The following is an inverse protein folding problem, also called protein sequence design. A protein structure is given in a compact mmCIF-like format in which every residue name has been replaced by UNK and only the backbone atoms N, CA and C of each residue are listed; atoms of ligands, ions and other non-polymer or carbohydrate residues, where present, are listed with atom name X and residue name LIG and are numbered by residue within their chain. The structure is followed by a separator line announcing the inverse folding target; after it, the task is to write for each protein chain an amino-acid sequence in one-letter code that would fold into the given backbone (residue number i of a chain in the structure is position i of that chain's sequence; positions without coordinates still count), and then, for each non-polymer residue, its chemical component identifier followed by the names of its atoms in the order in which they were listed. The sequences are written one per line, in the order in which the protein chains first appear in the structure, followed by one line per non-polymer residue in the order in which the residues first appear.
data_IF_647438011217
#
_entry.id   IF_647438011217
#
_cell.length_a   1.000
_cell.length_b   1.000
_cell.length_c   1.000
_cell.angle_alpha   90.00
_cell.angle_beta   90.00
_cell.angle_gamma   90.00
#
_symmetry.space_group_name_H-M   'P 1'
#
loop_
_entity.id
_entity.type
_entity.pdbx_description
1 polymer ?
#
# COMPACT_ATOMS: atom_id res chain seq x y z
N UNK A 1 19.08 0.56 2.00
CA UNK A 1 19.77 1.04 1.10
C UNK A 1 19.61 0.99 -0.53
N UNK A 2 19.00 0.05 -0.91
CA UNK A 2 18.89 0.36 -2.34
C UNK A 2 17.59 1.38 -2.90
N UNK A 3 17.02 1.57 -2.37
CA UNK A 3 15.64 2.31 -2.40
C UNK A 3 16.27 4.18 -2.15
N UNK A 4 17.08 4.44 -1.34
CA UNK A 4 17.34 5.31 -1.25
C UNK A 4 18.23 5.74 -2.13
N UNK A 5 19.57 5.25 -2.53
CA UNK A 5 20.61 5.41 -3.38
C UNK A 5 20.05 5.65 -4.70
N UNK A 6 18.75 5.23 -5.20
CA UNK A 6 17.86 5.33 -6.34
C UNK A 6 17.46 6.85 -6.11
N UNK A 7 16.33 7.10 -4.92
CA UNK A 7 15.71 8.04 -4.85
C UNK A 7 16.67 9.42 -4.98
N UNK A 8 18.11 9.18 -4.31
CA UNK A 8 19.10 10.29 -4.44
C UNK A 8 20.01 10.41 -5.63
N UNK A 9 20.31 9.54 -6.12
CA UNK A 9 21.28 9.63 -7.38
C UNK A 9 20.85 9.61 -8.42
N UNK A 10 19.71 8.74 -8.58
CA UNK A 10 18.79 8.53 -9.88
C UNK A 10 17.56 9.71 -10.24
N UNK A 11 17.49 9.99 -9.33
CA UNK A 11 15.65 10.94 -9.06
C UNK A 11 15.79 12.48 -8.74
N UNK A 12 17.37 12.33 -7.85
CA UNK A 12 16.76 13.78 -7.30
C UNK A 12 18.70 14.42 -7.19
N UNK A 13 19.56 14.38 -8.28
CA UNK A 13 20.66 14.85 -8.27
C UNK A 13 21.62 14.57 -7.19
N UNK A 14 21.88 13.87 -6.04
CA UNK A 14 22.16 13.71 -5.08
C UNK A 14 21.52 13.93 -3.47
N UNK A 15 20.03 14.65 -3.92
CA UNK A 15 19.59 15.10 -2.95
C UNK A 15 18.57 14.41 -2.22
N UNK A 16 18.43 13.50 -1.11
CA UNK A 16 17.32 12.85 -0.67
C UNK A 16 16.06 13.31 -0.77
N UNK A 17 14.97 12.49 -1.51
CA UNK A 17 13.86 12.63 -1.93
C UNK A 17 12.74 11.47 -1.94
N UNK A 18 11.64 12.10 -2.11
CA UNK A 18 10.58 11.10 -2.24
C UNK A 18 10.13 10.75 -0.60
N UNK A 19 9.02 9.99 -0.53
CA UNK A 19 8.03 9.80 0.87
C UNK A 19 9.08 9.54 2.12
N UNK A 20 10.90 8.86 1.78
CA UNK A 20 11.44 8.41 2.58
C UNK A 20 12.26 9.86 3.18
N UNK A 21 12.33 10.83 2.54
CA UNK A 21 12.67 11.95 2.64
C UNK A 21 11.88 12.59 3.83
N UNK A 22 10.38 12.51 3.24
CA UNK A 22 9.63 13.78 3.93
C UNK A 22 9.37 13.17 5.31
N UNK A 23 9.12 11.57 4.93
CA UNK A 23 8.41 10.89 6.68
C UNK A 23 10.04 11.13 7.70
N UNK A 24 11.22 11.68 7.16
CA UNK A 24 11.80 11.53 7.85
C UNK A 24 12.37 13.83 8.31
N UNK A 25 11.81 14.35 7.51
CA UNK A 25 11.86 15.63 7.71
C UNK A 25 10.75 16.29 8.47
N UNK A 26 9.27 15.93 8.10
CA UNK A 26 8.77 15.84 9.21
C UNK A 26 8.88 15.18 10.47
N UNK A 27 9.20 14.38 10.44
CA UNK A 27 10.09 13.90 11.64
C UNK A 27 10.91 14.60 12.43
N UNK A 28 11.73 15.03 12.16
CA UNK A 28 12.58 16.05 12.47
C UNK A 28 11.68 17.13 13.24
N UNK A 29 11.22 17.70 12.36
CA UNK A 29 10.46 18.87 12.90
C UNK A 29 9.16 18.87 13.92
N UNK A 30 8.38 17.17 13.85
CA UNK A 30 8.04 17.35 15.26
C UNK A 30 8.91 17.05 16.07
N UNK A 31 10.24 16.23 16.46
CA UNK A 31 11.21 16.29 17.45
C UNK A 31 11.59 17.88 17.88
N UNK A 32 11.76 18.56 17.03
CA UNK A 32 11.70 20.06 17.31
C UNK A 32 11.17 20.40 18.13
N UNK A 33 9.75 20.18 18.07
CA UNK A 33 8.36 20.67 19.04
C UNK A 33 9.38 20.71 20.70
N UNK A 34 9.60 19.36 20.72
CA UNK A 34 9.82 18.77 21.95
C UNK A 34 11.15 19.88 22.78
N UNK A 35 11.92 20.84 22.40
CA UNK A 35 12.92 21.86 22.46
C UNK A 35 11.81 22.99 22.95
N UNK A 36 10.76 23.38 22.04
CA UNK A 36 9.86 24.45 22.07
C UNK A 36 8.80 24.33 23.75
N UNK A 37 8.54 23.32 23.43
CA UNK A 37 7.05 22.78 24.51
C UNK A 37 7.25 21.58 24.30
N UNK A 38 7.70 21.13 25.48
CA UNK A 38 7.12 18.95 25.63
C UNK A 38 6.18 18.88 25.93
N UNK A 39 4.68 20.04 26.38
CA UNK A 39 3.88 19.23 26.64
C UNK A 39 2.57 19.34 25.09
N UNK A 40 3.88 20.27 24.15
CA UNK A 40 3.00 19.88 22.56
C UNK A 40 3.32 18.73 21.74
N UNK A 41 4.70 18.87 22.11
CA UNK A 41 5.34 17.46 21.40
C UNK A 41 4.34 15.92 21.92
N UNK A 42 4.36 16.11 23.09
CA UNK A 42 3.65 14.68 23.41
C UNK A 42 2.36 14.76 23.32
N UNK A 43 1.88 15.71 23.32
CA UNK A 43 0.11 16.02 22.65
C UNK A 43 0.12 15.87 20.93
N UNK A 44 0.76 16.02 20.41
CA UNK A 44 1.31 15.58 18.97
C UNK A 44 1.88 14.33 18.54
N UNK A 45 2.62 13.84 19.70
CA UNK A 45 2.66 12.25 19.61
C UNK A 45 2.28 11.33 19.82
N UNK A 46 1.08 11.72 20.76
CA UNK A 46 0.00 10.85 21.19
C UNK A 46 -1.40 11.36 20.45
N UNK A 47 -1.52 12.15 20.00
CA UNK A 47 -3.13 12.68 19.25
C UNK A 47 -2.57 13.68 18.24
N UNK A 48 -3.60 13.28 17.41
CA UNK A 48 -2.93 14.30 15.84
C UNK A 48 -2.88 15.36 15.91
N UNK A 49 -3.54 16.51 17.06
CA UNK A 49 -3.08 17.38 17.45
C UNK A 49 -4.79 18.52 17.21
N UNK A 50 -5.22 19.69 17.72
CA UNK A 50 -6.09 20.51 17.23
C UNK A 50 -5.85 21.18 16.12
N UNK A 51 -6.26 21.89 14.77
CA UNK A 51 -6.02 22.95 13.95
C UNK A 51 -5.31 23.70 14.28
N UNK A 52 -5.12 24.39 15.39
CA UNK A 52 -4.57 25.49 15.88
C UNK A 52 -2.91 25.17 16.13
N UNK A 53 -2.60 23.79 16.99
CA UNK A 53 -1.44 23.69 17.15
C UNK A 53 -1.02 22.82 16.23
N UNK A 54 -1.44 22.39 15.42
CA UNK A 54 -0.90 21.39 13.98
C UNK A 54 -0.51 22.72 12.81
N UNK A 55 -1.06 24.33 13.05
CA UNK A 55 -0.54 25.35 12.15
C UNK A 55 0.56 25.96 13.07
N UNK A 56 0.59 26.03 14.24
CA UNK A 56 1.67 26.56 14.75
C UNK A 56 2.60 25.77 15.12
N UNK A 57 2.81 24.27 15.20
CA UNK A 57 4.03 23.93 15.33
C UNK A 57 4.18 22.88 14.35
N UNK A 58 3.43 23.07 13.46
CA UNK A 58 3.91 21.35 12.20
C UNK A 58 3.52 22.35 10.82
N UNK A 59 3.62 23.36 10.62
CA UNK A 59 2.91 24.59 9.18
C UNK A 59 4.43 23.99 8.24
N UNK A 60 5.77 23.68 8.81
CA UNK A 60 6.40 23.00 7.68
C UNK A 60 6.38 21.60 7.66
N UNK A 61 5.80 20.86 8.01
CA UNK A 61 5.48 20.00 7.14
C UNK A 61 4.76 19.31 6.20
N UNK A 62 4.97 18.34 5.26
CA UNK A 62 4.38 18.08 4.46
C UNK A 62 3.31 16.88 4.14
N UNK A 63 3.23 16.05 5.13
CA UNK A 63 2.93 14.46 4.93
C UNK A 63 2.06 14.77 6.51
N UNK A 64 1.84 15.63 7.51
CA UNK A 64 1.42 15.06 8.78
C UNK A 64 -0.15 15.80 8.52
N UNK A 65 -0.21 16.79 7.49
CA UNK A 65 -1.95 16.84 6.84
C UNK A 65 -1.80 16.86 5.60
N UNK A 66 -2.89 15.91 4.85
CA UNK A 66 -3.36 16.01 3.63
C UNK A 66 -4.75 16.34 3.11
N UNK A 67 -5.17 16.16 3.80
CA UNK A 67 -6.64 17.85 4.01
C UNK A 67 -6.82 17.94 5.09
N UNK A 68 -8.01 18.94 5.48
CA UNK A 68 -8.40 19.57 6.54
C UNK A 68 -9.55 18.43 6.80
N UNK A 69 -10.13 17.48 6.38
CA UNK A 69 -11.24 16.78 6.88
C UNK A 69 -9.90 15.07 6.62
N UNK A 70 -9.02 15.17 6.90
CA UNK A 70 -8.24 13.64 7.13
C UNK A 70 -8.12 13.15 8.40
N UNK A 71 -9.54 12.57 8.66
CA UNK A 71 -9.34 12.05 9.93
C UNK A 71 -8.68 10.82 10.33
N UNK A 72 -8.13 10.02 8.73
CA UNK A 72 -7.52 8.93 9.16
C UNK A 72 -5.92 9.13 8.18
N UNK A 73 -4.94 9.73 8.99
CA UNK A 73 -3.60 10.01 8.18
C UNK A 73 -2.92 8.62 8.94
N UNK A 74 -2.48 8.10 7.44
CA UNK A 74 -1.66 6.70 7.89
C UNK A 74 -0.16 7.15 8.21
N UNK A 75 0.02 8.19 7.30
CA UNK A 75 1.79 9.14 7.89
C UNK A 75 2.10 9.46 9.19
N UNK A 76 1.11 10.01 9.85
CA UNK A 76 1.76 10.37 11.36
C UNK A 76 2.23 9.66 12.09
N UNK A 77 2.30 7.85 12.02
CA UNK A 77 2.84 7.10 12.73
C UNK A 77 4.16 6.76 12.44
N UNK A 78 4.53 6.87 10.98
CA UNK A 78 5.75 7.02 10.83
C UNK A 78 6.23 8.03 10.91
N UNK A 79 5.79 9.32 10.85
CA UNK A 79 6.52 10.73 11.67
C UNK A 79 6.77 10.75 12.84
N UNK A 80 5.78 10.07 13.64
CA UNK A 80 5.94 9.62 15.20
C UNK A 80 7.33 8.72 15.68
N UNK A 81 7.34 7.88 14.47
CA UNK A 81 8.41 6.84 15.09
C UNK A 81 9.73 8.02 14.55
N UNK A 82 9.86 8.33 13.40
CA UNK A 82 11.19 9.08 13.03
C UNK A 82 11.22 10.19 14.22
N UNK A 83 10.31 10.77 14.89
CA UNK A 83 10.77 11.75 15.79
C UNK A 83 11.43 11.14 16.95
N UNK A 84 10.69 9.46 17.16
CA UNK A 84 11.49 9.53 18.37
C UNK A 84 13.18 8.72 18.40
N UNK A 85 13.54 8.34 16.92
CA UNK A 85 15.06 8.43 16.75
C UNK A 85 15.16 9.27 16.64
N UNK A 86 14.94 10.47 16.15
CA UNK A 86 15.70 11.75 15.82
C UNK A 86 16.60 12.09 17.71
N UNK A 87 16.24 11.70 19.11
CA UNK A 87 16.31 11.45 20.46
C UNK A 87 17.79 10.87 20.19
N UNK A 88 18.12 9.54 19.42
CA UNK A 88 18.77 8.79 19.45
C UNK A 88 19.56 8.63 18.19
N UNK A 89 18.74 9.34 17.35
CA UNK A 89 19.86 9.32 15.81
C UNK A 89 20.92 10.75 15.86
N UNK A 90 20.78 11.45 16.90
CA UNK A 90 21.18 12.95 16.52
C UNK A 90 20.35 13.94 14.52
N UNK A 91 19.70 13.08 14.44
CA UNK A 91 18.99 13.40 12.67
C UNK A 91 19.91 12.70 11.85
N UNK A 92 20.76 11.95 12.21
CA UNK A 92 21.22 10.90 11.37
C UNK A 92 20.17 10.02 10.12
N UNK A 93 19.76 10.41 9.19
CA UNK A 93 19.16 9.79 8.70
C UNK A 93 19.68 8.12 8.23
N UNK A 94 20.69 8.00 7.98
CA UNK A 94 21.23 6.63 7.81
C UNK A 94 20.76 5.48 9.10
N UNK A 95 20.85 6.27 10.37
CA UNK A 95 20.37 5.32 11.66
C UNK A 95 18.83 5.19 11.59
N UNK A 96 18.32 5.91 11.17
CA UNK A 96 16.74 5.59 10.68
C UNK A 96 16.36 4.51 9.85
N UNK A 97 17.04 4.97 8.57
CA UNK A 97 17.02 3.88 7.59
C UNK A 97 17.50 2.24 8.04
N UNK A 98 18.48 2.73 8.57
CA UNK A 98 19.04 0.80 9.55
C UNK A 98 18.06 0.72 10.67
N UNK A 99 17.49 0.97 10.99
CA UNK A 99 16.27 1.04 11.95
C UNK A 99 15.03 0.07 11.49
N UNK A 100 14.38 0.75 10.82
CA UNK A 100 13.62 0.17 9.48
C UNK A 100 13.61 -0.60 8.77
N UNK A 101 14.97 -1.10 8.53
CA UNK A 101 15.98 -2.48 7.80
C UNK A 101 15.72 -3.65 8.59
N UNK A 102 16.28 -3.12 10.01
CA UNK A 102 16.27 -4.16 11.05
C UNK A 102 14.96 -4.54 11.42
N UNK A 103 13.69 -3.73 11.29
CA UNK A 103 12.27 -4.08 12.06
C UNK A 103 12.07 -4.91 10.67
N UNK A 104 11.74 -4.47 9.54
CA UNK A 104 11.58 -5.30 8.24
C UNK A 104 12.03 -6.74 7.82
N UNK A 105 13.47 -6.82 8.12
CA UNK A 105 14.61 -8.07 8.41
C UNK A 105 14.11 -8.98 9.82
N UNK A 106 13.40 -8.66 10.68
CA UNK A 106 12.79 -9.18 11.81
C UNK A 106 11.39 -9.65 11.62
N UNK A 107 10.74 -8.82 10.72
CA UNK A 107 9.32 -9.36 10.52
C UNK A 107 9.43 -10.32 9.46
N UNK A 108 10.29 -10.28 8.74
CA UNK A 108 10.53 -11.66 7.65
C UNK A 108 11.57 -12.61 8.17
N UNK A 109 11.88 -12.81 9.20
CA UNK A 109 12.43 -13.67 9.74
C UNK A 109 11.25 -14.50 10.52
N UNK A 110 10.42 -13.61 11.54
CA UNK A 110 8.98 -13.89 12.46
C UNK A 110 8.67 -15.08 11.68
N UNK A 111 8.20 -14.63 9.86
CA UNK A 111 7.00 -14.90 8.82
C UNK A 111 8.15 -16.00 8.53
N UNK A 112 9.01 -16.06 8.20
CA UNK A 112 9.95 -17.39 7.77
C UNK A 112 10.06 -18.60 8.84
N UNK A 113 10.11 -18.37 10.12
CA UNK A 113 10.01 -19.00 10.93
C UNK A 113 8.58 -19.51 11.25
N UNK A 114 7.83 -18.76 10.90
CA UNK A 114 5.90 -19.44 11.35
C UNK A 114 5.90 -20.12 9.95
N UNK A 115 7.35 -21.02 8.50
CA UNK A 115 6.37 -21.68 8.02
C UNK A 115 7.76 -22.27 7.22
N UNK A 116 8.60 -22.69 8.30
CA UNK A 116 9.91 -23.13 7.29
C UNK A 116 9.94 -24.75 7.80
N UNK A 117 8.53 -25.00 8.00
CA UNK A 117 8.10 -26.31 8.69
C UNK A 117 7.01 -26.90 7.81
N UNK A 118 6.33 -26.51 7.09
CA UNK A 118 5.76 -26.69 5.83
C UNK A 118 6.89 -27.12 4.42
N UNK A 119 7.79 -26.74 4.52
CA UNK A 119 8.87 -27.60 3.36
C UNK A 119 10.31 -27.56 3.96
N UNK A 120 10.29 -28.59 4.78
CA UNK A 120 11.27 -29.34 5.38
C UNK A 120 12.80 -29.22 4.92
N UNK A 121 12.70 -29.41 3.60
CA UNK A 121 13.96 -29.99 2.58
C UNK A 121 14.61 -28.44 1.77
N UNK A 122 13.49 -27.46 1.74
CA UNK A 122 13.84 -26.44 1.07
C UNK A 122 14.22 -24.89 1.97
N UNK A 123 14.32 -25.08 3.34
CA UNK A 123 14.13 -24.38 4.08
C UNK A 123 15.48 -23.32 4.40
N UNK A 124 16.84 -23.25 3.30
CA UNK A 124 17.48 -22.44 3.08
C UNK A 124 17.14 -21.53 1.76
N UNK A 125 16.02 -22.18 0.64
CA UNK A 125 15.47 -21.31 -0.66
C UNK A 125 14.79 -20.66 -0.16
N UNK A 126 13.69 -21.10 0.72
CA UNK A 126 12.72 -20.16 1.45
C UNK A 126 12.87 -18.79 2.12
N UNK A 127 14.02 -19.02 2.73
CA UNK A 127 14.67 -17.88 3.48
C UNK A 127 15.69 -16.97 2.37
N UNK A 128 16.21 -17.41 1.59
CA UNK A 128 16.86 -17.16 0.73
C UNK A 128 15.39 -16.07 -0.37
N UNK A 129 14.46 -17.07 -0.84
CA UNK A 129 13.19 -16.27 -1.56
C UNK A 129 13.18 -14.88 -0.97
N UNK A 130 12.62 -15.09 0.24
CA UNK A 130 12.09 -13.97 1.32
C UNK A 130 12.81 -12.95 1.21
N UNK A 131 14.06 -13.07 1.47
CA UNK A 131 15.00 -11.94 1.39
C UNK A 131 15.58 -11.60 0.23
N UNK A 132 15.41 -12.14 -1.20
CA UNK A 132 15.91 -11.47 -2.34
C UNK A 132 14.80 -11.49 -3.10
N UNK A 133 13.72 -11.67 -2.62
CA UNK A 133 12.57 -10.97 -3.24
C UNK A 133 12.69 -9.79 -3.98
N UNK A 134 12.39 -9.08 -5.49
CA UNK A 134 13.09 -8.31 -5.39
C UNK A 134 12.33 -6.50 -4.85
N UNK A 135 10.64 -6.71 -5.19
CA UNK A 135 10.25 -5.73 -4.24
C UNK A 135 10.04 -5.84 -2.66
N UNK A 136 9.76 -6.76 -1.96
CA UNK A 136 10.49 -6.99 -0.53
C UNK A 136 11.99 -5.94 -0.17
N UNK A 137 12.69 -6.52 -1.08
CA UNK A 137 14.10 -6.27 -0.73
C UNK A 137 14.08 -4.54 -1.36
N UNK A 138 13.26 -4.21 -2.31
CA UNK A 138 13.06 -2.64 -2.75
C UNK A 138 12.54 -2.03 -1.46
N UNK A 139 11.16 -2.49 -1.60
CA UNK A 139 10.37 -1.51 -0.91
C UNK A 139 10.56 -1.32 0.62
N UNK A 140 11.45 -2.26 1.45
CA UNK A 140 11.99 -2.46 2.62
C UNK A 140 13.21 -2.02 3.33
N UNK A 141 13.47 -1.28 2.31
CA UNK A 141 14.87 -0.75 1.76
C UNK A 141 15.07 0.66 2.58
N UNK A 142 14.06 0.81 3.09
CA UNK A 142 14.42 2.41 3.68
C UNK A 142 13.45 2.87 4.26
N UNK A 143 13.19 4.33 5.36
CA UNK A 143 11.86 4.89 5.80
C UNK A 143 11.10 5.16 5.44
N UNK A 144 10.23 3.74 4.75
CA UNK A 144 8.36 3.25 4.91
C UNK A 144 7.65 2.72 5.30
N UNK A 145 6.68 2.97 4.83
CA UNK A 145 5.48 1.95 6.13
C UNK A 145 5.43 0.54 5.16
N UNK A 146 6.01 -0.04 4.28
CA UNK A 146 6.46 -0.88 4.05
C UNK A 146 7.49 -2.03 5.00
N UNK A 147 8.37 -1.27 5.58
CA UNK A 147 9.21 -2.23 6.15
C UNK A 147 8.51 -2.08 7.88
N UNK A 148 7.38 -1.00 8.15
CA UNK A 148 7.03 -1.69 9.46
C UNK A 148 5.73 -2.62 9.48
N UNK A 149 5.19 -2.24 7.93
CA UNK A 149 4.13 -3.78 7.70
C UNK A 149 4.43 -4.92 7.81
N UNK A 150 5.87 -5.22 6.95
CA UNK A 150 6.37 -6.27 7.50
C UNK A 150 6.62 -6.72 8.79
N UNK A 151 7.28 -6.04 9.28
CA UNK A 151 7.69 -6.43 10.79
C UNK A 151 6.19 -6.48 11.29
N UNK A 152 4.88 -5.75 11.48
CA UNK A 152 3.66 -5.89 12.00
C UNK A 152 3.00 -7.45 11.74
N UNK A 153 3.02 -7.69 10.30
CA UNK A 153 2.59 -8.78 9.77
C UNK A 153 3.56 -9.96 10.40
N UNK A 154 4.60 -10.48 10.43
CA UNK A 154 5.76 -10.92 11.21
C UNK A 154 5.36 -11.00 12.07
N UNK A 155 5.25 -10.32 13.02
CA UNK A 155 4.81 -10.73 14.59
C UNK A 155 3.35 -10.66 14.67
N UNK A 156 2.60 -10.46 13.88
CA UNK A 156 1.18 -11.10 13.92
C UNK A 156 1.13 -12.76 13.51
N UNK A 157 1.77 -13.04 12.52
CA UNK A 157 1.69 -14.43 11.82
C UNK A 157 2.25 -15.48 12.63
N UNK A 158 3.61 -15.32 13.60
CA UNK A 158 4.04 -15.94 14.24
C UNK A 158 3.75 -15.77 15.64
N UNK A 159 3.09 -14.75 15.74
CA UNK A 159 2.32 -14.81 17.66
C UNK A 159 0.75 -15.68 17.25
N UNK A 160 0.18 -16.06 16.03
CA UNK A 160 -1.52 -17.02 16.10
C UNK A 160 -0.53 -18.02 15.79
N UNK A 161 0.28 -18.64 14.82
CA UNK A 161 1.21 -19.41 14.53
C UNK A 161 1.37 -20.36 15.55
N UNK A 162 1.97 -20.07 16.75
CA UNK A 162 2.27 -20.49 18.31
C UNK A 162 1.42 -20.28 19.14
N UNK A 163 0.62 -19.45 19.07
CA UNK A 163 -0.22 -19.11 20.10
C UNK A 163 -0.28 -20.02 21.08
N UNK A 164 0.21 -20.05 22.57
CA UNK A 164 -0.07 -20.90 23.35
C UNK A 164 -0.93 -20.13 24.61
N UNK A 165 -1.64 -20.50 25.61
CA UNK A 165 -2.42 -20.30 27.20
C UNK A 165 -1.11 -19.79 27.98
N UNK A 166 -0.05 -20.98 27.34
CA UNK A 166 1.00 -20.71 28.51
C UNK A 166 2.30 -19.81 28.23
N UNK A 167 1.84 -18.91 26.98
CA UNK A 167 2.99 -18.47 26.84
C UNK A 167 3.01 -16.64 26.33
N UNK A 168 2.71 -15.84 27.73
CA UNK A 168 2.34 -14.66 27.41
C UNK A 168 2.87 -13.59 26.39
N UNK A 169 4.48 -13.78 25.94
CA UNK A 169 5.19 -13.45 25.17
C UNK A 169 4.29 -13.27 23.54
N UNK A 170 3.57 -14.34 23.51
CA UNK A 170 3.15 -14.54 21.80
C UNK A 170 1.94 -13.59 21.43
N UNK A 171 1.04 -13.01 22.82
CA UNK A 171 0.02 -12.24 23.29
C UNK A 171 0.75 -10.96 22.50
N UNK A 172 1.59 -10.48 23.40
CA UNK A 172 2.35 -9.42 22.73
C UNK A 172 2.61 -9.15 21.30
N UNK A 173 3.02 -10.39 20.94
CA UNK A 173 3.34 -10.34 19.21
C UNK A 173 2.18 -10.15 18.64
N UNK A 174 1.37 -10.73 19.01
CA UNK A 174 -0.19 -10.07 18.12
C UNK A 174 -0.34 -8.96 18.73
N UNK A 175 -0.50 -8.23 19.58
CA UNK A 175 -1.11 -7.26 19.74
C UNK A 175 0.07 -5.92 19.48
N UNK A 176 1.12 -6.16 19.55
CA UNK A 176 1.91 -5.56 18.39
C UNK A 176 2.09 -5.35 16.99
N UNK A 177 1.57 -6.07 16.83
CA UNK A 177 1.88 -6.53 15.23
C UNK A 177 0.19 -5.68 14.97
N UNK A 178 -1.12 -6.16 15.03
CA UNK A 178 -2.43 -5.72 15.00
C UNK A 178 -1.98 -3.86 15.59
N UNK A 179 -1.16 -3.41 16.49
CA UNK A 179 -1.29 -2.14 16.25
C UNK A 179 -0.42 -1.51 15.15
N UNK A 180 1.10 -2.21 15.10
CA UNK A 180 1.56 -1.69 13.69
C UNK A 180 0.55 -1.88 12.71
N UNK A 181 0.02 -2.84 12.42
CA UNK A 181 -0.44 -2.60 10.57
C UNK A 181 -1.79 -1.71 10.79
N UNK A 182 -2.13 -1.29 12.22
CA UNK A 182 -3.78 -0.74 11.72
C UNK A 182 -3.35 0.88 11.55
N UNK A 183 -1.91 1.27 12.61
CA UNK A 183 -1.58 2.55 11.73
C UNK A 183 -0.53 2.58 10.92
N UNK A 184 -0.24 1.93 10.31
CA UNK A 184 0.38 1.59 8.73
C UNK A 184 -0.06 1.89 7.89
N UNK A 185 -0.96 1.06 7.57
CA UNK A 185 -2.07 0.27 6.73
C UNK A 185 -3.33 -0.19 7.24
N UNK A 186 -4.50 0.42 7.59
CA UNK A 186 -5.44 -0.37 8.13
C UNK A 186 -6.04 -0.93 7.53
N UNK A 187 -6.16 -0.36 5.77
CA UNK A 187 -6.55 -1.95 4.82
C UNK A 187 -6.01 -2.98 4.75
N UNK A 188 -5.21 -3.04 5.13
CA UNK A 188 -4.34 -4.59 4.53
C UNK A 188 -4.95 -5.07 5.70
N UNK A 189 -5.44 -5.04 6.93
CA UNK A 189 -5.69 -5.26 8.02
C UNK A 189 -7.47 -5.93 7.80
N UNK A 190 -7.87 -4.70 7.23
CA UNK A 190 -9.58 -4.92 6.75
C UNK A 190 -9.64 -6.38 5.79
N UNK A 191 -8.63 -6.58 4.96
CA UNK A 191 -8.48 -7.58 3.98
C UNK A 191 -8.01 -8.92 4.66
N UNK A 192 -7.16 -9.06 6.11
CA UNK A 192 -7.07 -10.21 6.44
C UNK A 192 -8.47 -10.31 7.29
N UNK A 193 -9.33 -9.61 7.86
CA UNK A 193 -10.14 -9.95 8.70
C UNK A 193 -11.43 -11.16 7.88
N UNK A 194 -11.49 -11.08 6.72
CA UNK A 194 -12.43 -11.98 5.96
C UNK A 194 -11.61 -13.26 5.94
N UNK A 195 -10.17 -12.84 5.78
CA UNK A 195 -9.25 -14.14 4.88
C UNK A 195 -8.77 -14.91 6.54
N UNK A 196 -8.73 -14.43 7.80
CA UNK A 196 -9.01 -15.02 8.88
C UNK A 196 -10.19 -15.48 9.72
N UNK A 197 -11.39 -14.72 9.23
CA UNK A 197 -12.84 -15.91 8.98
C UNK A 197 -12.49 -17.05 8.73
N UNK A 198 -12.28 -16.95 7.74
CA UNK A 198 -12.48 -18.30 6.64
C UNK A 198 -10.84 -19.68 7.53
N UNK A 199 -10.20 -18.74 7.49
CA UNK A 199 -9.22 -20.42 8.53
C UNK A 199 -9.72 -20.70 9.46
N UNK A 200 -10.37 -19.95 10.32
CA UNK A 200 -11.27 -20.34 11.72
C UNK A 200 -12.92 -21.33 11.15
N UNK A 201 -12.95 -20.96 10.34
CA UNK A 201 -14.52 -21.72 9.99
C UNK A 201 -14.48 -22.88 8.72
N UNK A 202 -13.51 -22.59 8.57
CA UNK A 202 -13.60 -23.68 6.64
C UNK A 202 -13.20 -25.02 8.01
N UNK A 203 -14.01 -26.33 7.06
CA UNK A 203 -13.53 -27.35 7.30
C UNK A 203 -12.20 -28.00 6.79
N UNK A 204 -12.01 -28.88 7.36
CA UNK A 204 -10.93 -29.77 5.99
C UNK A 204 -11.11 -30.66 4.45
N UNK A 205 -12.18 -30.83 4.70
CA UNK A 205 -12.97 -31.12 3.40
C UNK A 205 -13.09 -29.86 2.71
N UNK A 206 -12.30 -30.39 1.53
CA UNK A 206 -12.45 -29.89 0.16
C UNK A 206 -13.67 -29.45 -0.64
N UNK A 207 -14.83 -30.11 -0.91
CA UNK A 207 -16.02 -30.02 -1.19
C UNK A 207 -16.51 -29.09 -0.64
N UNK A 208 -16.74 -29.25 1.20
CA UNK A 208 -17.85 -28.13 1.93
C UNK A 208 -17.00 -27.02 1.95
N UNK A 209 -15.98 -26.77 1.87
CA UNK A 209 -15.38 -25.71 1.62
C UNK A 209 -15.45 -24.83 1.09
N UNK A 210 -15.51 -25.51 -0.46
CA UNK A 210 -15.93 -24.56 -1.77
C UNK A 210 -17.51 -24.12 -1.97
N UNK A 211 -18.43 -25.37 -1.14
CA UNK A 211 -19.77 -24.97 -0.98
C UNK A 211 -19.91 -23.31 -0.04
N UNK A 212 -18.80 -23.52 0.88
CA UNK A 212 -18.94 -22.45 1.84
C UNK A 212 -18.39 -20.75 1.51
N UNK A 213 -17.72 -21.16 0.76
CA UNK A 213 -16.71 -20.18 0.06
C UNK A 213 -17.33 -19.32 -1.05
N UNK A 214 -18.30 -20.19 -1.66
CA UNK A 214 -18.59 -19.40 -2.95
C UNK A 214 -20.22 -18.86 -1.88
N UNK A 215 -20.72 -19.58 -1.62
CA UNK A 215 -22.11 -18.92 -0.32
C UNK A 215 -21.18 -17.42 0.08
N UNK A 216 -20.24 -17.71 0.84
CA UNK A 216 -19.85 -16.27 1.24
C UNK A 216 -19.46 -15.42 -0.01
N UNK A 217 -18.47 -15.68 -1.03
CA UNK A 217 -18.48 -14.83 -2.04
C UNK A 217 -20.12 -13.75 -2.60
N UNK A 218 -21.17 -15.15 -3.00
CA UNK A 218 -22.15 -14.21 -2.63
C UNK A 218 -22.52 -13.46 -1.92
N UNK A 219 -22.81 -14.05 -0.59
CA UNK A 219 -23.17 -12.81 0.14
C UNK A 219 -22.21 -11.56 -0.10
N UNK A 220 -20.66 -11.45 0.27
CA UNK A 220 -20.10 -10.77 0.20
C UNK A 220 -20.51 -9.79 -1.87
N UNK A 221 -20.73 -9.87 -2.33
CA UNK A 221 -21.65 -9.36 -3.38
C UNK A 221 -22.92 -8.71 -3.13
N UNK A 222 -23.96 -9.21 -2.49
CA UNK A 222 -25.08 -8.64 -1.80
C UNK A 222 -24.81 -7.61 -1.11
N UNK A 223 -23.75 -8.18 -0.12
CA UNK A 223 -23.46 -7.31 1.23
C UNK A 223 -23.12 -6.02 0.53
N UNK A 224 -22.02 -5.67 -0.52
CA UNK A 224 -21.79 -4.81 -1.45
C UNK A 224 -23.02 -4.10 -2.11
N UNK A 225 -23.82 -4.84 -2.58
CA UNK A 225 -25.24 -3.69 -3.24
C UNK A 225 -25.87 -2.98 -2.07
N UNK A 226 -26.22 -3.80 -0.86
CA UNK A 226 -27.20 -3.52 0.26
C UNK A 226 -26.08 -1.98 0.93
N UNK A 227 -25.14 -2.21 1.18
CA UNK A 227 -24.47 -1.33 1.89
C UNK A 227 -23.77 0.26 0.81
N UNK A 228 -24.27 -0.14 -0.76
CA UNK A 228 -24.25 0.77 -1.05
C UNK A 228 -25.49 1.77 -0.74
N UNK A 229 -26.59 1.31 -0.18
CA UNK A 229 -27.89 1.72 0.09
C UNK A 229 -27.76 3.02 1.10
N UNK A 230 -26.66 2.79 1.80
CA UNK A 230 -26.47 4.20 2.81
C UNK A 230 -25.22 4.97 2.50
N UNK A 231 -25.57 6.05 3.32
CA UNK A 231 -24.65 7.38 2.94
C UNK A 231 -23.52 7.57 3.70
N UNK A 232 -23.66 7.43 4.98
CA UNK A 232 -22.67 7.21 5.84
C UNK A 232 -21.61 6.42 5.35
N UNK A 233 -21.99 5.50 5.70
CA UNK A 233 -20.88 4.15 5.57
C UNK A 233 -21.12 3.09 4.01
N UNK A 234 -20.73 4.15 3.01
CA UNK A 234 -20.77 3.38 1.90
C UNK A 234 -19.47 3.08 1.39
N UNK A 235 -18.95 1.78 1.11
CA UNK A 235 -17.80 1.21 0.70
C UNK A 235 -17.30 1.58 -0.73
N UNK A 236 -18.95 1.75 -1.29
CA UNK A 236 -18.32 1.80 -2.94
C UNK A 236 -18.34 3.27 -3.48
N UNK A 237 -18.29 4.47 -2.58
CA UNK A 237 -18.03 5.85 -2.67
C UNK A 237 -16.83 5.99 -2.03
N UNK A 238 -16.61 5.49 -1.08
CA UNK A 238 -15.32 5.28 -0.50
C UNK A 238 -13.91 5.04 -2.02
N UNK A 239 -14.16 3.71 -2.12
CA UNK A 239 -13.64 2.99 -3.05
C UNK A 239 -13.26 3.98 -4.75
N UNK A 240 -14.58 5.17 -4.94
CA UNK A 240 -14.85 5.63 -5.87
C UNK A 240 -13.95 6.90 -6.05
N UNK A 241 -13.86 7.58 -4.33
CA UNK A 241 -13.26 8.26 -4.02
C UNK A 241 -11.74 8.47 -4.12
N UNK A 242 -11.06 7.32 -3.32
CA UNK A 242 -10.40 6.76 -3.67
C UNK A 242 -9.45 6.74 -5.21
N UNK A 243 -10.30 6.06 -5.85
CA UNK A 243 -9.60 6.08 -7.33
C UNK A 243 -10.04 7.89 -7.97
N UNK A 244 -10.53 8.34 -7.51
CA UNK A 244 -11.10 9.70 -7.53
C UNK A 244 -9.32 10.57 -7.47
N UNK A 245 -9.17 10.49 -6.28
CA UNK A 245 -8.11 10.97 -5.76
C UNK A 245 -6.28 10.48 -6.59
N UNK A 246 -6.36 9.22 -6.43
CA UNK A 246 -5.20 8.60 -7.07
C UNK A 246 -4.98 8.91 -8.75
N UNK A 247 -6.13 9.35 -8.92
CA UNK A 247 -6.26 9.62 -10.74
C UNK A 247 -5.83 11.13 -11.17
N UNK A 248 -6.19 12.00 -10.52
CA UNK A 248 -5.46 13.24 -9.87
C UNK A 248 -4.22 13.06 -9.68
N UNK A 249 -3.52 12.33 -8.82
CA UNK A 249 -2.20 12.32 -8.66
C UNK A 249 -1.70 11.83 -9.88
N UNK A 250 -2.01 10.70 -10.26
CA UNK A 250 -1.47 10.16 -11.43
C UNK A 250 -1.50 10.93 -12.73
N UNK A 251 -2.48 11.77 -13.51
CA UNK A 251 -2.78 13.04 -14.28
C UNK A 251 -1.72 14.22 -14.07
N UNK A 252 -1.15 14.34 -12.95
CA UNK A 252 -0.83 15.22 -12.32
C UNK A 252 -1.43 16.77 -12.78
N UNK A 253 -1.20 18.43 -12.78
CA UNK A 253 -2.21 19.33 -12.71
C UNK A 253 -1.44 20.51 -12.20
N UNK A 254 -1.85 21.49 -13.33
CA UNK A 254 -1.48 23.37 -12.44
C UNK A 254 -2.68 23.44 -11.07
N UNK A 255 -2.61 23.45 -10.02
CA UNK A 255 -3.23 23.96 -9.00
C UNK A 255 -3.20 25.49 -8.80
N UNK A 256 -4.17 26.30 -8.57
CA UNK A 256 -4.49 27.64 -8.15
C UNK A 256 -5.62 28.19 -7.59
N UNK A 257 -5.44 29.00 -6.73
CA UNK A 257 -6.89 29.23 -6.06
C UNK A 257 -7.20 31.17 -6.21
N UNK A 258 -8.43 30.87 -5.64
CA UNK A 258 -8.72 32.04 -5.11
C UNK A 258 -9.32 32.74 -3.53
N UNK A 259 -10.26 33.25 -3.40
CA UNK A 259 -10.83 33.33 -1.88
C UNK A 259 -11.83 31.65 -1.62
N UNK A 260 -12.17 31.38 -2.40
CA UNK A 260 -13.59 30.64 -2.09
C UNK A 260 -13.25 28.84 -2.63
N UNK A 261 -12.61 28.75 -3.78
CA UNK A 261 -11.83 27.67 -4.47
C UNK A 261 -10.85 27.47 -4.93
N UNK A 262 -10.22 26.01 -5.20
CA UNK A 262 -9.19 25.72 -5.62
C UNK A 262 -9.56 25.15 -6.88
N UNK A 263 -8.59 25.34 -7.58
CA UNK A 263 -8.66 25.13 -9.12
C UNK A 263 -7.58 24.23 -9.75
N UNK A 264 -8.02 23.46 -10.47
CA UNK A 264 -7.09 22.29 -10.84
C UNK A 264 -7.51 22.58 -12.62
N UNK A 265 -6.31 22.57 -13.61
CA UNK A 265 -6.19 21.82 -14.78
C UNK A 265 -5.37 20.97 -15.22
N UNK A 266 -5.63 19.86 -16.33
CA UNK A 266 -4.64 19.32 -16.49
C UNK A 266 -3.63 19.61 -16.98
N UNK A 267 -2.47 18.87 -17.08
CA UNK A 267 -1.13 19.09 -17.01
C UNK A 267 -0.94 19.60 -18.18
N UNK A 268 -1.20 18.67 -19.56
CA UNK A 268 -1.53 19.00 -20.80
C UNK A 268 -1.70 19.90 -21.43
N UNK A 269 -2.53 20.96 -20.87
CA UNK A 269 -3.25 22.15 -21.00
C UNK A 269 -2.39 23.01 -20.27
N UNK A 270 -1.39 23.07 -19.10
CA UNK A 270 -0.76 23.86 -19.11
C UNK A 270 -0.39 25.31 -20.09
N UNK A 271 0.09 24.93 -21.31
CA UNK A 271 0.27 26.05 -21.70
C UNK A 271 -0.99 27.10 -22.04
N UNK A 272 -2.07 27.36 -21.86
CA UNK A 272 -2.80 27.90 -21.24
C UNK A 272 -2.59 28.61 -20.67
N UNK A 273 -1.97 28.81 -19.99
CA UNK A 273 -1.24 29.14 -18.30
C UNK A 273 -0.32 30.35 -18.58
N UNK A 274 0.07 31.64 -17.97
CA UNK A 274 0.93 32.26 -18.08
C UNK A 274 1.28 32.11 -16.49
N UNK A 275 2.64 31.88 -15.84
CA UNK A 275 2.98 31.25 -14.62
C UNK A 275 3.90 32.08 -14.50
N UNK A 276 3.28 32.84 -13.05
CA UNK A 276 4.94 33.40 -11.76
C UNK A 276 4.81 32.58 -10.68
N UNK A 277 6.05 33.31 -10.08
CA UNK A 277 6.19 32.63 -8.57
C UNK A 277 4.39 32.49 -7.80
N UNK A 278 4.23 33.85 -8.00
CA UNK A 278 3.15 34.27 -7.01
C UNK A 278 1.30 33.63 -7.61
N UNK A 279 1.49 33.50 -9.08
CA UNK A 279 0.13 33.46 -9.97
C UNK A 279 0.00 33.05 -11.18
N UNK A 280 -1.14 32.71 -11.36
CA UNK A 280 -1.73 32.09 -12.40
C UNK A 280 -2.18 32.96 -13.33
N UNK A 281 -2.37 33.24 -14.59
CA UNK A 281 -3.02 33.63 -15.96
C UNK A 281 -3.25 33.32 -16.95
N UNK A 282 -4.80 33.28 -17.02
CA UNK A 282 -5.44 32.92 -18.25
C UNK A 282 -4.85 33.48 -19.43
N UNK A 283 -4.63 32.32 -20.42
CA UNK A 283 -4.44 33.44 -21.87
C UNK A 283 -5.66 33.13 -22.85
N UNK A 284 -6.44 32.59 -22.54
CA UNK A 284 -7.76 32.03 -23.11
C UNK A 284 -8.75 31.43 -22.31
N UNK A 285 -9.86 31.58 -22.42
CA UNK A 285 -11.01 31.20 -21.83
C UNK A 285 -10.95 29.33 -21.58
N UNK A 286 -10.96 29.20 -20.36
CA UNK A 286 -10.14 27.63 -20.35
C UNK A 286 -10.95 26.71 -19.01
N UNK A 287 -11.57 25.73 -19.57
CA UNK A 287 -12.40 25.01 -18.77
C UNK A 287 -11.24 24.08 -17.64
N UNK A 288 -12.02 24.69 -16.13
CA UNK A 288 -11.38 24.33 -15.13
C UNK A 288 -12.06 23.16 -14.15
N UNK A 289 -11.42 22.31 -13.63
CA UNK A 289 -12.03 21.53 -12.73
C UNK A 289 -11.81 22.67 -11.09
N UNK A 290 -13.13 22.46 -10.67
CA UNK A 290 -13.21 23.63 -9.54
C UNK A 290 -13.25 22.52 -8.23
N UNK A 291 -13.28 22.90 -7.08
CA UNK A 291 -13.43 22.45 -5.74
C UNK A 291 -13.16 24.09 -4.72
N UNK A 292 -14.44 23.74 -3.82
CA UNK A 292 -14.59 24.47 -2.82
C UNK A 292 -13.73 24.35 -1.33
N UNK A 293 -13.31 25.26 -0.82
CA UNK A 293 -13.04 25.34 0.47
C UNK A 293 -13.85 24.35 1.37
N UNK A 294 -13.44 23.58 1.82
CA UNK A 294 -14.03 22.65 2.57
C UNK A 294 -14.70 21.46 1.61
N UNK A 295 -14.78 21.41 0.50
CA UNK A 295 -15.59 20.17 -0.17
C UNK A 295 -14.61 18.80 -0.85
N UNK A 296 -14.59 17.84 -0.51
CA UNK A 296 -13.76 16.80 -1.08
C UNK A 296 -13.43 16.39 -2.47
N UNK A 297 -14.37 17.00 -3.53
CA UNK A 297 -14.35 16.52 -4.69
C UNK A 297 -14.27 17.79 -5.97
N UNK A 298 -13.32 17.38 -6.55
CA UNK A 298 -13.60 18.81 -8.34
C UNK A 298 -14.74 18.32 -8.87
N UNK A 299 -15.13 19.40 -9.81
CA UNK A 299 -16.59 19.21 -10.55
C UNK A 299 -15.67 19.91 -11.71
N UNK A 300 -16.39 19.73 -13.22
CA UNK A 300 -15.83 20.06 -14.30
C UNK A 300 -16.79 20.47 -14.43
N UNK A 301 -16.66 22.21 -14.21
CA UNK A 301 -17.90 22.84 -14.34
C UNK A 301 -17.96 24.54 -13.69
N UNK A 302 -16.53 24.78 -14.66
CA UNK A 302 -16.85 25.92 -14.79
C UNK A 302 -15.38 26.84 -16.03
N UNK A 303 -16.04 27.37 -16.51
CA UNK A 303 -14.97 27.89 -17.56
C UNK A 303 -14.55 29.57 -16.95
N UNK A 304 -13.20 29.38 -17.06
CA UNK A 304 -13.03 30.73 -16.33
C UNK A 304 -12.33 31.55 -17.85
N UNK A 305 -12.79 32.86 -17.55
CA UNK A 305 -12.60 33.95 -18.62
C UNK A 305 -10.73 34.40 -18.65
N UNK A 306 -10.65 34.54 -19.61
CA UNK A 306 -9.52 34.86 -20.02
C UNK A 306 -9.18 36.42 -19.73
N UNK A 307 -7.67 36.27 -19.19
CA UNK A 307 -7.20 37.27 -18.62
C UNK A 307 -6.88 37.43 -16.93
N UNK A 308 -8.44 36.51 -16.36
CA UNK A 308 -8.10 36.14 -14.77
C UNK A 308 -7.08 36.00 -14.57
N UNK A 309 -6.65 36.55 -13.23
CA UNK A 309 -5.68 35.89 -12.51
C UNK A 309 -5.90 35.39 -10.99
N UNK A 310 -5.14 34.09 -11.18
CA UNK A 310 -5.32 33.32 -9.67
C UNK A 310 -3.91 33.42 -8.42
N UNK A 311 -4.08 33.06 -7.52
CA UNK A 311 -3.04 32.75 -6.97
C UNK A 311 -2.36 31.29 -7.42
N UNK A 312 -1.54 31.31 -7.56
CA UNK A 312 -0.42 29.79 -7.42
C UNK A 312 -0.44 29.34 -5.95
N UNK A 313 -1.35 27.72 -6.77
CA UNK A 313 -0.86 27.16 -5.46
C UNK A 313 0.30 25.70 -5.48
N UNK A 314 0.13 25.08 -6.57
CA UNK A 314 1.35 23.89 -6.89
C UNK A 314 1.03 23.33 -8.16
N UNK A 315 2.06 22.84 -9.02
CA UNK A 315 1.87 22.19 -10.31
C UNK A 315 2.93 21.14 -9.77
N UNK A 316 2.35 19.82 -10.49
CA UNK A 316 2.37 18.44 -10.68
C UNK A 316 2.68 17.93 -12.09
N UNK A 317 3.75 17.22 -11.87
CA UNK A 317 4.08 16.41 -13.68
C UNK A 317 3.54 15.33 -13.34
N UNK A 318 2.47 14.66 -14.56
CA UNK A 318 1.65 13.76 -14.41
C UNK A 318 2.52 12.34 -14.62
N UNK A 319 2.41 11.52 -13.54
CA UNK A 319 2.99 10.12 -13.49
C UNK A 319 3.21 9.51 -14.77
N UNK A 320 4.83 8.79 -15.19
CA UNK A 320 5.23 8.25 -16.73
C UNK A 320 4.57 7.22 -16.64
N UNK A 321 3.72 6.14 -15.82
CA UNK A 321 3.40 5.32 -15.77
C UNK A 321 2.28 4.73 -15.08
N UNK A 322 1.68 6.00 -15.79
CA UNK A 322 -0.28 6.30 -15.38
C UNK A 322 -0.74 6.00 -16.35
N UNK A 323 -1.85 4.84 -15.89
CA UNK A 323 -2.52 3.98 -17.29
C UNK A 323 -4.02 4.52 -16.74
N UNK A 324 -5.15 4.21 -17.95
CA UNK A 324 -6.58 4.31 -17.23
C UNK A 324 -6.97 3.22 -17.09
N UNK A 325 -7.94 3.16 -15.73
CA UNK A 325 -8.85 2.13 -14.79
C UNK A 325 -10.31 2.08 -15.30
N UNK A 326 -10.76 1.22 -15.50
CA UNK A 326 -12.09 1.51 -15.06
C UNK A 326 -13.15 1.84 -14.13
N UNK A 327 -13.50 3.11 -14.21
CA UNK A 327 -14.01 4.11 -13.18
C UNK A 327 -15.09 3.17 -12.30
N UNK A 328 -15.23 3.17 -10.85
CA UNK A 328 -16.23 2.51 -10.13
C UNK A 328 -17.65 3.59 -10.43
N UNK A 329 -17.43 5.00 -9.75
CA UNK A 329 -18.50 5.87 -10.76
C UNK A 329 -19.28 5.94 -9.40
N UNK A 330 -19.00 5.77 -8.04
CA UNK A 330 -20.32 5.49 -7.03
C UNK A 330 -20.93 4.25 -7.16
N UNK A 331 -20.94 3.17 -8.11
CA UNK A 331 -21.69 1.99 -8.75
C UNK A 331 -21.53 0.68 -8.08
N UNK A 332 -22.21 0.11 -6.92
CA UNK A 332 -21.06 -0.94 -7.08
C UNK A 332 -20.91 -1.77 -8.05
N UNK A 333 -21.94 -2.35 -8.42
CA UNK A 333 -22.00 -3.15 -10.14
C UNK A 333 -20.62 -3.09 -10.65
N UNK A 334 -20.24 -1.90 -10.53
CA UNK A 334 -18.86 -1.53 -11.35
C UNK A 334 -17.84 -2.31 -10.75
N UNK A 335 -17.76 -1.99 -9.26
CA UNK A 335 -16.77 -3.04 -9.09
C UNK A 335 -16.80 -4.73 -8.83
N UNK A 336 -17.54 -4.88 -9.27
CA UNK A 336 -17.80 -6.73 -9.58
C UNK A 336 -17.72 -7.02 -11.12
N UNK A 337 -18.30 -6.12 -12.04
CA UNK A 337 -18.22 -6.06 -13.92
C UNK A 337 -16.54 -5.95 -13.80
N UNK A 338 -15.97 -5.03 -13.16
CA UNK A 338 -14.35 -4.49 -13.50
C UNK A 338 -13.25 -5.41 -12.57
N UNK A 339 -13.97 -6.03 -11.80
CA UNK A 339 -13.11 -7.16 -10.82
C UNK A 339 -11.72 -7.72 -11.78
N UNK A 340 -12.91 -8.34 -12.85
CA UNK A 340 -11.25 -9.04 -13.55
C UNK A 340 -10.31 -8.35 -14.14
N UNK A 341 -10.56 -7.45 -14.72
CA UNK A 341 -9.77 -5.86 -14.72
C UNK A 341 -8.57 -5.66 -13.80
N UNK A 342 -9.24 -5.25 -12.59
CA UNK A 342 -8.76 -4.81 -11.48
C UNK A 342 -7.50 -5.97 -11.00
N UNK A 343 -7.78 -7.17 -10.49
CA UNK A 343 -7.30 -8.49 -10.25
C UNK A 343 -5.88 -8.26 -11.65
N UNK A 344 -6.39 -8.57 -12.81
CA UNK A 344 -5.53 -8.61 -13.76
C UNK A 344 -4.33 -7.85 -14.12
N UNK A 345 -4.98 -6.27 -13.63
CA UNK A 345 -4.14 -5.04 -13.54
C UNK A 345 -2.77 -5.24 -12.99
N UNK A 346 -3.03 -5.36 -11.39
CA UNK A 346 -2.61 -5.98 -10.10
C UNK A 346 -1.22 -7.23 -10.03
N UNK A 347 -1.97 -7.94 -10.58
CA UNK A 347 -1.10 -9.35 -11.10
C UNK A 347 -0.08 -9.15 -12.17
N UNK A 348 -0.61 -8.59 -13.54
CA UNK A 348 -0.02 -8.64 -14.60
C UNK A 348 1.38 -7.51 -14.88
N UNK A 349 1.06 -6.54 -14.27
CA UNK A 349 1.35 -4.89 -14.56
C UNK A 349 2.85 -4.95 -13.84
N UNK A 350 4.08 -4.07 -14.60
CA UNK A 350 3.99 -3.61 -15.31
C UNK A 350 4.39 -4.76 -16.88
N UNK A 351 3.20 -4.20 -17.73
CA UNK A 351 3.92 -4.91 -18.97
C UNK A 351 4.76 -4.52 -20.14
N UNK A 352 5.56 -5.13 -20.41
CA UNK A 352 6.87 -5.09 -21.71
C UNK A 352 6.42 -3.92 -22.55
N UNK A 353 5.29 -3.19 -22.57
CA UNK A 353 5.19 -2.32 -23.62
C UNK A 353 4.65 -1.17 -22.88
N UNK A 354 4.67 -1.30 -21.93
CA UNK A 354 4.31 -0.27 -20.92
C UNK A 354 5.13 1.13 -20.41
N UNK A 355 4.60 2.06 -20.51
CA UNK A 355 5.74 3.48 -20.24
C UNK A 355 6.03 3.43 -19.14
N UNK A 356 7.33 3.36 -18.36
CA UNK A 356 7.79 4.03 -16.90
C UNK A 356 9.10 3.75 -17.06
N UNK A 357 10.22 4.19 -15.50
CA UNK A 357 11.00 4.21 -15.20
C UNK A 357 11.56 2.96 -15.57
N UNK A 358 13.02 2.83 -15.40
CA UNK A 358 14.17 1.35 -15.70
C UNK A 358 13.56 0.32 -14.64
N UNK A 359 13.05 0.58 -13.58
CA UNK A 359 12.59 -0.10 -12.77
C UNK A 359 11.59 -0.88 -12.78
N UNK A 360 10.71 -0.67 -14.16
CA UNK A 360 9.79 -1.49 -14.60
C UNK A 360 10.23 -2.83 -14.17
N UNK A 361 11.27 -2.94 -14.99
CA UNK A 361 11.82 -4.30 -15.89
C UNK A 361 12.18 -5.86 -14.60
N UNK A 362 12.66 -5.08 -13.08
CA UNK A 362 12.77 -5.49 -12.17
C UNK A 362 11.52 -6.42 -11.38
N UNK A 363 10.14 -5.37 -11.41
CA UNK A 363 8.64 -5.87 -11.35
C UNK A 363 8.06 -6.98 -12.09
N UNK A 364 8.75 -6.59 -13.71
CA UNK A 364 8.30 -7.43 -14.44
C UNK A 364 8.94 -8.71 -14.39
N UNK A 365 10.53 -9.07 -14.28
CA UNK A 365 11.05 -10.13 -13.71
C UNK A 365 10.05 -10.92 -12.75
N UNK A 366 9.86 -10.46 -11.67
CA UNK A 366 9.41 -10.43 -10.52
C UNK A 366 7.70 -11.36 -10.80
N UNK A 367 6.77 -10.13 -11.49
CA UNK A 367 5.54 -11.10 -12.36
C UNK A 367 5.80 -12.15 -13.07
N UNK A 368 6.51 -12.56 -14.00
CA UNK A 368 7.12 -13.80 -14.87
C UNK A 368 7.67 -14.74 -13.52
N UNK A 369 8.07 -14.60 -12.16
CA UNK A 369 8.72 -15.39 -11.42
C UNK A 369 7.32 -15.82 -10.46
N UNK A 370 6.48 -14.95 -10.43
CA UNK A 370 5.36 -15.37 -9.43
C UNK A 370 4.21 -16.35 -10.67
N UNK A 371 4.13 -16.00 -11.90
CA UNK A 371 3.32 -16.60 -13.44
C UNK A 371 4.09 -18.09 -13.02
N UNK A 372 5.37 -18.08 -13.15
CA UNK A 372 6.31 -19.20 -12.78
C UNK A 372 5.72 -20.35 -11.47
N UNK A 373 5.90 -20.13 -10.57
CA UNK A 373 5.17 -20.57 -9.81
C UNK A 373 3.96 -21.13 -9.56
N UNK A 374 3.06 -20.21 -10.24
CA UNK A 374 1.42 -21.02 -10.52
C UNK A 374 1.62 -21.91 -11.49
N UNK A 375 2.14 -21.19 -12.24
CA UNK A 375 2.55 -22.70 -13.16
C UNK A 375 2.71 -24.17 -13.09
N UNK A 376 3.69 -24.07 -11.91
CA UNK A 376 4.51 -24.87 -11.09
C UNK A 376 3.23 -25.78 -9.75
N UNK A 377 2.64 -24.82 -9.42
CA UNK A 377 1.73 -25.42 -8.97
C UNK A 377 0.66 -26.09 -9.43
N UNK A 378 0.39 -25.69 -10.32
CA UNK A 378 -0.71 -26.31 -11.46
C UNK A 378 -0.14 -27.42 -11.68
N UNK A 379 0.84 -27.78 -12.03
CA UNK A 379 2.03 -29.18 -12.35
C UNK A 379 2.01 -29.97 -10.91
N UNK A 380 2.80 -29.66 -10.27
CA UNK A 380 2.92 -30.23 -8.72
C UNK A 380 1.89 -29.76 -7.40
N UNK A 381 0.97 -29.70 -7.69
CA UNK A 381 -0.37 -29.67 -6.68
C UNK A 381 -0.97 -30.97 -6.36
N UNK A 382 -0.68 -31.03 -5.19
CA UNK A 382 -1.63 -32.22 -3.85
C UNK A 382 -2.49 -32.15 -4.61
N UNK A 383 -3.24 -34.01 -4.13
CA UNK A 383 -4.51 -33.85 -4.31
C UNK A 383 -5.46 -32.99 -3.68
N UNK A 384 -6.58 -33.67 -3.95
CA UNK A 384 -7.69 -32.26 -2.96
C UNK A 384 -7.52 -32.58 -1.74
N UNK A 385 -7.69 -33.79 -1.25
CA UNK A 385 -7.87 -34.33 0.50
C UNK A 385 -6.68 -34.08 1.00
N UNK A 386 -5.38 -33.65 0.23
CA UNK A 386 -3.71 -33.07 1.02
C UNK A 386 -3.67 -31.57 1.01
N UNK A 387 -4.83 -31.20 0.41
CA UNK A 387 -4.56 -29.58 0.28
C UNK A 387 -5.05 -29.04 1.35
N UNK A 388 -4.19 -27.83 2.54
CA UNK A 388 -4.60 -27.43 3.74
C UNK A 388 -5.88 -26.54 3.01
N UNK A 389 -6.75 -26.56 3.56
CA UNK A 389 -8.36 -26.32 2.73
C UNK A 389 -8.32 -24.80 3.62
N UNK A 390 -7.97 -24.88 4.47
CA UNK A 390 -8.04 -23.75 5.77
C UNK A 390 -7.01 -22.15 4.83
N UNK A 391 -5.60 -22.86 4.93
CA UNK A 391 -4.41 -22.06 4.30
C UNK A 391 -4.59 -21.35 3.06
N UNK A 392 -5.79 -22.03 1.92
CA UNK A 392 -5.94 -22.06 0.88
C UNK A 392 -6.99 -20.93 0.55
N UNK A 393 -7.86 -21.36 1.56
CA UNK A 393 -8.94 -20.33 1.19
C UNK A 393 -8.90 -18.56 2.40
N UNK A 394 -7.86 -18.69 3.19
CA UNK A 394 -7.08 -17.85 3.92
C UNK A 394 -6.45 -17.13 2.70
N UNK A 395 -5.51 -17.71 2.12
CA UNK A 395 -4.31 -16.81 1.30
C UNK A 395 -5.79 -16.39 0.07
N UNK A 396 -6.37 -17.15 -0.79
CA UNK A 396 -7.02 -17.02 -1.78
C UNK A 396 -8.07 -15.82 -1.26
N UNK A 397 -8.77 -15.50 -0.67
CA UNK A 397 -9.48 -14.14 0.03
C UNK A 397 -8.74 -13.37 0.12
N UNK A 398 -7.76 -13.20 0.63
CA UNK A 398 -6.75 -12.16 1.16
C UNK A 398 -6.14 -11.86 -0.50
N UNK A 399 -5.63 -12.44 -0.80
CA UNK A 399 -5.25 -11.73 -2.56
C UNK A 399 -6.33 -11.14 -3.36
N UNK A 400 -7.38 -12.22 -3.32
CA UNK A 400 -8.75 -11.50 -3.77
C UNK A 400 -9.36 -10.46 -3.93
N UNK A 401 -9.63 -9.94 -2.60
CA UNK A 401 -9.96 -8.32 -1.59
C UNK A 401 -8.84 -7.65 -1.79
N UNK A 402 -7.68 -7.99 -1.31
CA UNK A 402 -6.28 -6.91 -1.38
C UNK A 402 -5.66 -6.10 -3.04
N UNK A 403 -6.09 -7.62 -4.09
CA UNK A 403 -5.55 -6.95 -5.23
C UNK A 403 -7.02 -6.23 -6.20
N UNK A 404 -8.38 -6.82 -5.78
CA UNK A 404 -9.19 -5.95 -6.17
C UNK A 404 -8.93 -4.14 -5.74
N UNK A 405 -8.68 -4.65 -4.34
CA UNK A 405 -9.05 -2.62 -3.73
C UNK A 405 -7.92 -2.02 -4.60
N UNK A 406 -6.08 -3.04 -4.58
CA UNK A 406 -5.22 -1.56 -5.63
C UNK A 406 -5.86 -1.49 -6.71
N UNK A 407 -6.43 -2.56 -7.32
CA UNK A 407 -6.43 -2.74 -8.64
C UNK A 407 -7.56 -1.83 -9.12
N UNK A 408 -8.48 -1.47 -8.37
CA UNK A 408 -9.71 -0.68 -8.75
C UNK A 408 -9.18 0.94 -8.30
N UNK A 409 -8.30 1.08 -6.94
CA UNK A 409 -7.66 2.54 -6.37
C UNK A 409 -6.86 3.37 -7.07
N UNK A 410 -5.88 2.61 -7.84
CA UNK A 410 -4.21 2.93 -8.20
C UNK A 410 -3.85 2.63 -9.07
N UNK A 411 -4.37 4.02 -9.93
CA UNK A 411 -3.89 3.86 -11.88
C UNK A 411 -2.35 4.25 -11.82
N UNK A 412 -1.93 3.91 -10.74
CA UNK A 412 -0.41 4.44 -11.60
C UNK A 412 0.66 3.30 -11.25
N UNK A 413 1.31 2.25 -12.12
CA UNK A 413 2.00 1.17 -12.12
C UNK A 413 2.96 1.51 -10.97
N UNK A 414 4.09 2.14 -10.31
CA UNK A 414 4.67 2.22 -9.53
C UNK A 414 4.28 2.07 -8.11
N UNK A 415 3.37 2.50 -8.26
CA UNK A 415 1.98 2.64 -6.86
C UNK A 415 1.59 1.47 -6.83
N UNK A 416 1.29 0.29 -7.48
CA UNK A 416 0.87 -0.82 -7.89
C UNK A 416 1.60 -1.68 -7.18
N UNK A 417 3.32 -1.92 -7.70
CA UNK A 417 4.08 -2.42 -7.13
C UNK A 417 4.04 -2.33 -5.81
N UNK A 418 4.87 -0.73 -5.43
CA UNK A 418 4.38 -1.03 -3.71
C UNK A 418 3.71 -1.09 -3.34
N UNK A 419 2.59 -1.14 -3.20
CA UNK A 419 1.49 -2.00 -2.76
C UNK A 419 1.32 -3.04 -2.52
N UNK A 420 1.50 -4.24 -3.42
CA UNK A 420 0.73 -5.34 -3.77
C UNK A 420 2.48 -6.22 -3.30
N UNK A 421 3.13 -5.02 -2.96
CA UNK A 421 4.57 -5.97 -2.07
C UNK A 421 4.06 -6.94 -1.05
N UNK A 422 3.26 -6.45 0.23
CA UNK A 422 3.17 -7.06 1.43
C UNK A 422 2.30 -8.50 0.70
N UNK A 423 1.42 -8.69 -0.02
CA UNK A 423 0.93 -9.78 -0.21
C UNK A 423 1.53 -10.79 -0.80
N UNK A 424 2.92 -10.61 -1.20
CA UNK A 424 3.73 -11.90 -1.86
C UNK A 424 4.04 -12.35 -0.47
N UNK A 425 4.20 -12.32 0.64
CA UNK A 425 4.03 -13.29 1.77
C UNK A 425 2.64 -13.92 1.54
N UNK A 426 1.36 -13.53 1.30
CA UNK A 426 0.21 -13.97 1.40
C UNK A 426 0.64 -15.17 0.08
N UNK A 427 1.23 -14.57 -1.02
CA UNK A 427 1.56 -15.68 -2.34
C UNK A 427 2.19 -17.01 -1.61
N UNK A 428 3.14 -16.92 -0.74
CA UNK A 428 3.72 -17.93 -0.47
C UNK A 428 3.16 -18.74 0.60
N UNK A 429 2.01 -18.58 1.53
CA UNK A 429 1.22 -19.27 1.95
C UNK A 429 0.71 -20.15 0.69
N UNK A 430 -0.05 -19.33 0.28
CA UNK A 430 -0.80 -20.04 -1.04
C UNK A 430 -0.36 -20.91 -1.68
N UNK A 431 1.03 -20.99 -1.88
CA UNK A 431 1.91 -22.19 -2.70
C UNK A 431 2.02 -22.78 -1.42
N UNK A 432 2.25 -22.81 -0.61
CA UNK A 432 2.09 -23.87 0.44
C UNK A 432 1.19 -24.60 1.15
N UNK A 433 -0.05 -23.98 0.79
CA UNK A 433 -1.31 -24.76 0.94
C UNK A 433 -1.19 -25.83 -0.43
N UNK A 434 -0.80 -25.57 -1.16
CA UNK A 434 -1.49 -26.50 -2.42
C UNK A 434 0.01 -27.46 -3.38
N UNK A 435 1.35 -26.87 -2.90
CA UNK A 435 2.43 -27.58 -3.48
C UNK A 435 2.87 -28.93 -3.36
N UNK A 436 2.73 -29.75 -3.80
CA UNK A 436 3.36 -31.50 -3.60
C UNK A 436 5.19 -31.11 -3.35
N UNK A 437 5.62 -30.41 -1.91
CA UNK A 437 7.28 -30.80 -2.35
C UNK A 437 7.90 -32.40 -2.28
N UNK A 438 7.39 -33.08 -2.32
CA UNK A 438 7.89 -34.83 -2.66
C UNK A 438 8.03 -34.72 -3.82
N UNK A 439 7.22 -34.21 -4.39
CA UNK A 439 7.17 -34.55 -6.11
C UNK A 439 8.50 -33.71 -7.06
N UNK A 440 8.64 -32.99 -6.22
CA UNK A 440 9.99 -31.91 -6.75
C UNK A 440 11.02 -32.47 -6.36
N UNK A 441 11.87 -33.55 -7.06
CA UNK A 441 13.15 -34.31 -6.40
C UNK A 441 13.77 -33.75 -7.85
N UNK A 442 14.77 -32.58 -7.03
CA UNK A 442 16.00 -32.36 -7.72
C UNK A 442 17.33 -33.28 -7.84
N UNK A 443 16.65 -34.53 -7.36
CA UNK A 443 17.88 -35.83 -7.75
C UNK A 443 17.44 -36.77 -8.51
N UNK A 444 18.54 -36.57 -10.01
CA UNK A 444 18.21 -38.52 -10.69
C UNK A 444 18.14 -39.16 -9.40
N UNK A 445 17.23 -40.27 -9.84
CA UNK A 445 17.47 -41.56 -9.01
C UNK A 445 18.67 -42.22 -9.84
N UNK A 446 19.94 -42.10 -9.64
CA UNK A 446 21.00 -43.22 -9.61
C UNK A 446 20.50 -44.46 -9.54
N UNK A 447 19.60 -44.99 -10.94
CA UNK A 447 19.41 -46.56 -10.49
C UNK A 447 20.74 -47.03 -10.80
N UNK A 448 21.48 -47.52 -9.47
CA UNK A 448 22.58 -48.35 -9.08
C UNK A 448 21.78 -49.28 -9.46
N UNK A 449 21.85 -50.00 -10.66
CA UNK A 449 21.97 -51.67 -11.29
C UNK A 449 23.66 -52.63 -10.73
#
# INVERSE_FOLDING_TARGET
MILTLIYTYYYSDGELSGDTAHYFNDGKILNQVFSESPQDYFTLLFDSGDQGLVESRLHDTEHWTRSELDQFNDNRFIIRINSLLSFISLDVFFVHMLFFIMASFLGLILFYKSIEDFIPKFKKELFLLLILYPSLLFWTSSVLKESLLILGFGMLIYGIRFFSIKSSWKIILIILGLFILMNTKIYFLFCLIPALFFYLILNSSWKRSWITYSLFVFLGVLFLGWNSTFEKFNITKYISQKQRDFNLVGKGGVYFMDEQNFYRIEYKDQNTLIKDHAYVVLKEDTQVEVKKFGELEYRIDSVLPKDSRFKFYSEQEPSLSYFKVPEVNDHWLNIVLYSPVYFSNVLLMPYPWQSGSILKWLNMIENVLLLLLLFLVLKYRKKAGEIDTKLFFFSLTFILIFYLIIGATTPVVGAIVRYKTPAFLIWILFFLSIIDFKRITLKPQKHKK
#
